data_IF_842966130304
#
_entry.id   IF_842966130304
#
_cell.length_a   1.000
_cell.length_b   1.000
_cell.length_c   1.000
_cell.angle_alpha   90.00
_cell.angle_beta   90.00
_cell.angle_gamma   90.00
#
_symmetry.space_group_name_H-M   'P 1'
#
loop_
_entity.id
_entity.type
_entity.pdbx_description
1 polymer ?
#
# COMPACT_ATOMS: atom_id res chain seq x y z
N UNK A 1 -2.33 -24.13 -10.10
CA UNK A 1 -1.35 -24.43 -9.28
C UNK A 1 -1.32 -25.45 -9.65
N UNK A 2 -1.51 -25.70 -9.23
CA UNK A 2 -0.62 -26.36 -9.22
C UNK A 2 0.37 -27.15 -8.59
N UNK A 3 0.43 -27.07 -9.17
CA UNK A 3 0.78 -28.05 -8.13
C UNK A 3 1.63 -27.99 -8.08
N UNK A 4 1.64 -28.48 -8.09
CA UNK A 4 2.69 -29.23 -7.78
C UNK A 4 3.30 -29.24 -7.75
N UNK A 5 3.17 -29.02 -8.15
CA UNK A 5 4.16 -29.40 -8.12
C UNK A 5 4.60 -29.19 -8.20
N UNK A 6 4.74 -29.10 -7.85
CA UNK A 6 5.41 -28.57 -8.28
C UNK A 6 5.79 -28.29 -7.83
N UNK A 7 5.85 -28.21 -7.86
CA UNK A 7 6.25 -27.76 -7.54
C UNK A 7 5.82 -27.06 -6.98
N UNK A 8 5.83 -26.90 -7.50
CA UNK A 8 5.81 -26.47 -6.89
C UNK A 8 5.02 -25.98 -6.25
N UNK A 9 5.14 -26.90 -6.42
CA UNK A 9 5.05 -26.62 -6.10
C UNK A 9 4.86 -25.85 -5.01
N UNK A 10 4.18 -24.90 -4.79
CA UNK A 10 4.74 -24.30 -4.50
C UNK A 10 4.53 -24.10 -2.69
N UNK A 11 5.51 -24.19 -1.93
CA UNK A 11 5.07 -24.56 -0.64
C UNK A 11 4.72 -22.82 0.11
N UNK A 12 3.48 -23.07 0.82
CA UNK A 12 3.24 -21.87 1.60
C UNK A 12 3.48 -21.94 2.35
N UNK A 13 4.36 -20.79 2.64
CA UNK A 13 5.05 -20.51 3.85
C UNK A 13 4.29 -19.62 5.02
N UNK A 14 3.83 -19.50 6.07
CA UNK A 14 2.80 -19.15 6.69
C UNK A 14 4.08 -17.95 7.79
N UNK A 15 3.60 -16.59 7.72
CA UNK A 15 4.44 -15.69 8.08
C UNK A 15 3.69 -14.29 8.98
N UNK A 16 4.83 -14.48 9.92
CA UNK A 16 3.85 -13.30 10.95
C UNK A 16 4.25 -11.61 9.73
N UNK A 17 3.54 -10.87 9.52
CA UNK A 17 3.32 -9.80 8.94
C UNK A 17 4.44 -8.51 10.10
N UNK A 18 3.72 -8.48 10.87
CA UNK A 18 4.10 -7.57 12.58
C UNK A 18 5.13 -7.95 12.92
N UNK A 19 6.23 -9.41 12.57
CA UNK A 19 7.33 -9.64 12.97
C UNK A 19 8.09 -9.12 11.93
N UNK A 20 7.81 -9.39 10.54
CA UNK A 20 8.50 -9.18 9.16
C UNK A 20 8.84 -7.59 9.21
N UNK A 21 7.88 -7.02 9.30
CA UNK A 21 8.18 -5.24 9.93
C UNK A 21 8.80 -4.95 10.73
N UNK A 22 8.55 -5.13 11.86
CA UNK A 22 9.11 -5.03 13.15
C UNK A 22 10.77 -5.68 12.73
N UNK A 23 11.02 -6.20 12.45
CA UNK A 23 12.65 -6.90 12.24
C UNK A 23 13.14 -6.06 11.04
N UNK A 24 12.96 -5.50 10.25
CA UNK A 24 12.84 -4.91 9.25
C UNK A 24 13.14 -2.97 9.61
N UNK A 25 14.50 -2.38 9.53
CA UNK A 25 14.92 -1.50 10.11
C UNK A 25 14.05 -0.35 8.92
N UNK A 26 13.98 -0.67 7.74
CA UNK A 26 13.30 0.04 6.46
C UNK A 26 12.75 -0.67 5.51
N UNK A 27 11.48 -1.09 5.75
CA UNK A 27 10.74 -2.32 5.17
C UNK A 27 10.06 -1.20 3.44
N UNK A 28 9.87 0.12 3.80
CA UNK A 28 10.04 1.22 2.03
C UNK A 28 8.33 1.28 2.08
N UNK A 29 7.54 0.63 1.04
CA UNK A 29 6.63 0.75 0.93
C UNK A 29 6.08 -1.03 0.55
N UNK A 30 4.94 -0.95 0.99
CA UNK A 30 4.25 -2.40 0.77
C UNK A 30 2.61 -2.34 0.68
N UNK A 31 1.90 -2.94 0.14
CA UNK A 31 0.57 -3.34 -0.21
C UNK A 31 0.15 -4.88 0.48
N UNK A 32 -0.42 -4.70 0.91
CA UNK A 32 -1.18 -5.88 1.99
C UNK A 32 -2.56 -6.12 1.16
N UNK A 33 -3.08 -7.14 0.51
CA UNK A 33 -4.29 -7.64 0.31
C UNK A 33 -4.55 -8.78 1.15
N UNK A 34 -5.96 -8.76 1.76
CA UNK A 34 -6.50 -10.05 2.14
C UNK A 34 -8.33 -9.95 2.72
N UNK A 35 -8.69 -10.64 3.37
CA UNK A 35 -9.86 -11.10 3.45
C UNK A 35 -9.65 -10.79 5.43
N UNK A 36 -11.14 -10.57 5.59
CA UNK A 36 -11.78 -10.49 7.33
C UNK A 36 -11.61 -12.37 7.67
N UNK A 37 -11.54 -12.30 9.22
CA UNK A 37 -11.31 -13.95 9.27
C UNK A 37 -12.51 -14.66 9.08
N UNK A 38 -14.13 -14.23 8.68
CA UNK A 38 -15.43 -14.36 8.09
C UNK A 38 -15.52 -14.61 6.71
N UNK A 39 -14.54 -13.76 5.87
CA UNK A 39 -14.69 -13.62 4.46
C UNK A 39 -15.32 -12.71 4.01
N UNK A 40 -15.86 -11.89 4.87
CA UNK A 40 -16.94 -11.01 4.49
C UNK A 40 -16.35 -9.83 4.01
N UNK A 41 -15.28 -9.12 4.00
CA UNK A 41 -14.96 -8.31 3.71
C UNK A 41 -13.45 -8.62 2.66
N UNK A 42 -13.02 -7.72 2.14
CA UNK A 42 -12.19 -7.81 1.14
C UNK A 42 -11.08 -6.00 2.22
N UNK A 43 -10.15 -6.89 2.71
CA UNK A 43 -9.05 -5.98 3.72
C UNK A 43 -7.92 -5.28 2.47
N UNK A 44 -7.19 -4.06 2.33
CA UNK A 44 -6.07 -3.58 1.39
C UNK A 44 -5.53 -2.22 2.47
N UNK A 45 -4.68 -2.38 2.87
CA UNK A 45 -3.31 -1.42 3.31
C UNK A 45 -2.49 -1.35 2.49
N UNK A 46 -2.19 -0.18 2.90
CA UNK A 46 -0.98 0.55 2.19
C UNK A 46 0.00 1.22 3.17
N UNK A 47 1.28 0.78 3.15
CA UNK A 47 2.20 1.29 4.19
C UNK A 47 3.54 2.12 3.54
N UNK A 48 4.11 2.87 3.77
CA UNK A 48 4.51 4.03 3.12
C UNK A 48 6.08 4.76 4.41
N UNK A 49 7.43 4.51 4.08
CA UNK A 49 8.50 4.77 4.81
C UNK A 49 9.15 5.82 4.21
N UNK A 50 9.49 7.00 4.74
CA UNK A 50 10.28 7.67 3.57
C UNK A 50 11.44 8.06 4.49
N UNK A 51 12.66 8.51 3.61
CA UNK A 51 13.95 8.84 4.05
C UNK A 51 13.95 10.18 4.21
N UNK A 52 13.66 11.14 3.24
CA UNK A 52 14.52 12.52 3.63
C UNK A 52 13.44 13.04 3.72
N UNK A 53 13.21 14.32 4.58
CA UNK A 53 12.39 14.88 5.50
C UNK A 53 11.12 15.18 4.51
N UNK A 54 11.22 16.08 3.04
CA UNK A 54 10.35 15.89 1.94
C UNK A 54 9.63 14.76 1.69
N UNK A 55 9.78 13.73 1.97
CA UNK A 55 8.97 12.14 1.62
C UNK A 55 8.67 12.04 2.72
N UNK A 56 8.71 12.47 4.25
CA UNK A 56 7.98 12.07 5.96
C UNK A 56 7.13 13.27 5.81
N UNK A 57 6.85 13.78 5.15
CA UNK A 57 6.46 15.27 5.18
C UNK A 57 4.31 14.63 4.58
N UNK A 58 4.40 13.63 5.13
CA UNK A 58 2.93 13.48 4.34
C UNK A 58 2.04 12.43 5.61
N UNK A 59 0.48 12.35 5.17
CA UNK A 59 -0.67 11.85 5.73
C UNK A 59 -1.28 11.32 4.89
N UNK A 60 -2.08 10.06 5.22
CA UNK A 60 -3.36 10.00 4.41
C UNK A 60 -4.37 10.35 4.60
N UNK A 61 -5.30 10.17 3.94
CA UNK A 61 -6.34 11.01 4.02
C UNK A 61 -7.57 10.70 3.46
N UNK A 62 -8.29 10.45 3.47
CA UNK A 62 -9.63 10.11 2.58
C UNK A 62 -10.45 10.92 1.81
N UNK A 63 -10.33 10.22 0.22
CA UNK A 63 -10.71 11.22 -0.29
C UNK A 63 -11.64 9.61 -1.28
N UNK A 64 -13.10 10.41 -1.01
CA UNK A 64 -14.29 9.70 -1.73
C UNK A 64 -14.01 8.21 -1.02
N UNK A 65 -14.48 7.00 -1.78
CA UNK A 65 -13.89 6.02 -1.49
C UNK A 65 -12.52 5.62 -1.27
N UNK A 66 -11.41 5.94 -1.46
CA UNK A 66 -10.32 5.91 -1.74
C UNK A 66 -9.18 7.13 -1.20
N UNK A 67 -7.84 6.88 -1.16
CA UNK A 67 -7.14 7.14 -0.03
C UNK A 67 -6.09 8.20 -1.00
N UNK A 68 -5.49 8.85 -0.31
CA UNK A 68 -4.63 9.65 -0.74
C UNK A 68 -3.66 10.39 0.25
N UNK A 69 -2.19 10.51 -0.36
CA UNK A 69 -1.78 11.48 0.32
C UNK A 69 -1.55 12.83 0.25
N UNK A 70 -1.31 13.71 1.66
CA UNK A 70 -0.88 15.07 1.72
C UNK A 70 -0.18 15.48 2.37
N UNK A 71 0.51 16.56 2.32
CA UNK A 71 1.68 17.62 3.11
C UNK A 71 0.91 17.16 4.70
N UNK A 72 2.12 16.74 5.50
CA UNK A 72 1.67 16.96 6.80
C UNK A 72 1.90 18.62 7.24
N UNK A 73 2.92 19.29 6.88
CA UNK A 73 3.37 20.56 6.39
C UNK A 73 3.12 21.11 5.30
N UNK A 74 1.93 22.23 5.19
CA UNK A 74 2.02 22.93 3.46
C UNK A 74 3.60 23.31 3.24
N UNK A 75 3.98 23.95 4.38
CA UNK A 75 4.89 25.08 4.32
C UNK A 75 6.02 24.40 3.88
N UNK A 76 6.64 23.37 4.23
CA UNK A 76 7.05 22.62 4.39
C UNK A 76 7.61 21.75 3.27
N UNK A 77 6.86 21.56 1.96
CA UNK A 77 5.98 20.94 0.79
C UNK A 77 7.56 21.21 -0.25
N UNK A 78 8.22 20.82 -0.64
CA UNK A 78 9.28 20.87 -1.48
C UNK A 78 9.08 20.30 -3.14
N UNK A 79 8.69 18.70 -3.44
CA UNK A 79 8.36 18.34 -4.86
C UNK A 79 7.34 17.70 -4.39
N UNK A 80 5.82 17.59 -4.74
CA UNK A 80 5.22 16.88 -4.88
C UNK A 80 4.98 15.68 -5.82
N UNK A 81 6.11 15.53 -6.67
CA UNK A 81 5.66 14.84 -7.70
C UNK A 81 5.60 13.25 -7.27
N UNK A 82 6.61 12.95 -6.44
CA UNK A 82 6.98 11.74 -5.95
C UNK A 82 6.10 11.09 -4.83
N UNK A 83 5.89 12.20 -4.23
CA UNK A 83 5.21 11.57 -2.44
C UNK A 83 3.53 12.17 -2.62
N UNK A 84 3.17 13.08 -3.04
CA UNK A 84 1.91 13.05 -3.48
C UNK A 84 1.14 12.67 -4.53
N UNK A 85 0.26 11.71 -4.01
CA UNK A 85 -0.89 10.36 -5.03
C UNK A 85 -1.59 9.65 -4.01
N UNK A 86 -2.57 9.24 -4.96
CA UNK A 86 -3.66 8.40 -4.34
C UNK A 86 -3.06 6.72 -4.45
N UNK A 87 -2.98 6.56 -3.37
CA UNK A 87 -2.30 5.00 -3.49
C UNK A 87 -3.42 4.36 -3.47
N UNK A 88 -4.53 4.45 -3.39
CA UNK A 88 -6.06 3.91 -3.69
C UNK A 88 -6.93 4.30 -4.14
N UNK A 89 -7.54 4.14 -5.06
CA UNK A 89 -8.79 4.54 -5.79
C UNK A 89 -9.79 3.24 -6.28
N UNK A 90 -11.21 3.45 -6.09
CA UNK A 90 -12.12 2.44 -5.94
C UNK A 90 -13.14 2.75 -7.70
N UNK A 91 -13.26 1.85 -8.54
CA UNK A 91 -13.74 2.51 -9.75
C UNK A 91 -14.67 0.89 -9.95
N UNK A 92 -16.19 1.51 -9.48
CA UNK A 92 -17.08 0.73 -9.20
C UNK A 92 -16.68 -0.08 -8.40
N UNK A 93 -17.03 -1.29 -8.64
CA UNK A 93 -16.34 -2.87 -7.83
C UNK A 93 -15.10 -2.87 -7.42
N UNK A 94 -14.44 -2.09 -8.22
CA UNK A 94 -12.26 -2.57 -8.24
C UNK A 94 -12.12 -1.32 -7.39
N UNK A 95 -11.08 -2.50 -6.69
CA UNK A 95 -10.10 -1.11 -5.98
C UNK A 95 -8.65 -1.57 -6.77
N UNK A 96 -8.28 -0.08 -6.60
CA UNK A 96 -6.78 -0.18 -7.85
C UNK A 96 -6.15 0.42 -6.29
N UNK A 97 -5.29 -0.46 -6.63
CA UNK A 97 -3.90 -0.10 -5.48
C UNK A 97 -2.88 -0.22 -5.94
N UNK A 98 -1.30 1.01 -6.08
CA UNK A 98 -0.38 0.70 -6.78
C UNK A 98 0.22 1.67 -5.73
N UNK A 99 1.74 1.63 -5.31
CA UNK A 99 2.93 2.01 -4.77
C UNK A 99 3.38 3.68 -5.19
N UNK A 100 2.53 4.33 -5.92
CA UNK A 100 2.80 5.41 -6.23
C UNK A 100 1.71 6.36 -7.26
N UNK A 101 1.69 7.36 -8.06
CA UNK A 101 0.96 7.36 -9.11
C UNK A 101 0.05 6.94 -10.02
N UNK A 102 0.79 5.61 -10.32
CA UNK A 102 0.08 4.99 -11.28
C UNK A 102 -1.37 4.21 -11.23
N UNK A 103 -2.05 4.87 -9.73
CA UNK A 103 -3.30 4.37 -9.41
C UNK A 103 -4.00 5.69 -10.41
N UNK A 104 -3.69 6.96 -10.48
CA UNK A 104 -4.23 7.73 -11.49
C UNK A 104 -4.32 7.52 -12.74
N UNK A 105 -3.34 6.93 -13.24
CA UNK A 105 -3.40 6.31 -14.77
C UNK A 105 -3.78 5.55 -14.98
N UNK A 106 -4.25 4.49 -14.39
CA UNK A 106 -5.09 3.12 -14.59
C UNK A 106 -6.52 3.65 -14.39
N UNK A 107 -6.75 4.50 -13.32
CA UNK A 107 -8.40 5.00 -12.71
C UNK A 107 -8.72 5.50 -13.74
#
# INVERSE_FOLDING_TARGET
>A
MHNNEGGSFAIMKTVSIAEELKNNSYPGRGIIIGRTPAGKKAVTAYFIMGRSENSRNRVFVEEGEGIRTQAFDPAKLEDPSLIIYAPVRVLGNKTIVTNGDQTDTIY
#
